data_IF_440848911853
#
_entry.id   IF_440848911853
#
_cell.length_a   1.000
_cell.length_b   1.000
_cell.length_c   1.000
_cell.angle_alpha   90.00
_cell.angle_beta   90.00
_cell.angle_gamma   90.00
#
_symmetry.space_group_name_H-M   'P 1'
#
loop_
_entity.id
_entity.type
_entity.pdbx_description
1 polymer ?
#
# COMPACT_ATOMS: atom_id res chain seq x y z
N UNK A 1 -2.18 -10.10 -20.94
CA UNK A 1 -1.13 -10.27 -20.26
C UNK A 1 -0.95 -9.09 -19.28
N UNK A 2 -0.83 -9.49 -18.27
CA UNK A 2 -1.24 -8.58 -16.93
C UNK A 2 -0.31 -8.90 -15.69
N UNK A 3 -0.17 -8.73 -14.46
CA UNK A 3 0.16 -8.91 -13.03
C UNK A 3 0.91 -11.00 -13.28
N UNK A 4 -0.30 -11.99 -13.53
CA UNK A 4 0.14 -13.01 -13.78
C UNK A 4 1.77 -13.25 -14.97
N UNK A 5 1.64 -12.45 -15.96
CA UNK A 5 2.62 -12.40 -16.71
C UNK A 5 3.97 -11.82 -15.99
N UNK A 6 4.07 -10.90 -15.78
CA UNK A 6 5.26 -10.27 -15.09
C UNK A 6 5.59 -11.29 -13.63
N UNK A 7 4.69 -11.30 -12.67
CA UNK A 7 5.06 -12.47 -11.85
C UNK A 7 5.76 -13.73 -12.14
N UNK A 8 5.45 -14.49 -12.80
CA UNK A 8 6.07 -15.90 -13.86
C UNK A 8 7.32 -14.96 -14.16
N UNK A 9 7.19 -14.19 -15.49
CA UNK A 9 8.84 -13.78 -16.26
C UNK A 9 10.00 -13.53 -15.42
N UNK A 10 9.71 -12.75 -13.87
CA UNK A 10 10.32 -12.58 -12.85
C UNK A 10 10.41 -13.27 -11.94
N UNK A 11 10.16 -14.45 -11.43
CA UNK A 11 9.83 -14.84 -10.15
C UNK A 11 9.63 -14.38 -9.32
N UNK A 12 8.72 -13.44 -9.20
CA UNK A 12 8.58 -12.18 -7.99
C UNK A 12 7.01 -13.44 -7.02
N UNK A 13 7.80 -13.17 -5.36
CA UNK A 13 6.57 -13.25 -4.67
C UNK A 13 5.19 -12.19 -4.54
N UNK A 14 5.71 -10.88 -4.78
CA UNK A 14 4.51 -9.82 -4.81
C UNK A 14 4.94 -8.82 -5.58
N UNK A 15 3.88 -8.14 -6.08
CA UNK A 15 4.19 -6.56 -6.40
C UNK A 15 3.91 -5.79 -5.35
N UNK A 16 4.67 -4.26 -5.17
CA UNK A 16 4.67 -3.31 -4.35
C UNK A 16 4.26 -1.95 -4.78
N UNK A 17 3.43 -1.49 -4.44
CA UNK A 17 2.47 0.00 -4.68
C UNK A 17 2.17 0.97 -3.92
N UNK A 18 2.90 1.96 -4.11
CA UNK A 18 2.42 3.36 -3.07
C UNK A 18 0.94 3.57 -2.91
N UNK A 19 0.31 3.39 -1.64
CA UNK A 19 -1.11 3.32 -1.47
C UNK A 19 -1.81 2.71 -2.33
N UNK A 20 -3.17 3.09 -2.25
CA UNK A 20 -4.21 1.81 -3.33
C UNK A 20 -3.62 2.39 -4.88
N UNK A 21 -2.51 2.72 -5.14
CA UNK A 21 -2.35 3.23 -6.61
C UNK A 21 -2.27 1.66 -7.67
N UNK A 22 -1.86 0.67 -7.05
CA UNK A 22 -2.24 -1.20 -7.51
C UNK A 22 -4.22 -1.27 -7.50
N UNK A 23 -4.70 -0.91 -7.00
CA UNK A 23 -5.59 -1.77 -6.13
C UNK A 23 -7.09 -1.77 -7.75
N UNK A 24 -6.86 -0.96 -8.60
CA UNK A 24 -7.60 -0.84 -9.57
C UNK A 24 -7.39 -2.49 -10.99
N UNK A 25 -6.07 -2.54 -10.78
CA UNK A 25 -5.79 -3.84 -11.56
C UNK A 25 -5.49 -5.15 -11.11
N UNK A 26 -5.31 -4.73 -9.49
CA UNK A 26 -5.13 -6.02 -8.75
C UNK A 26 -6.99 -6.79 -8.91
N UNK A 27 -7.66 -5.61 -8.37
CA UNK A 27 -9.01 -6.48 -7.83
C UNK A 27 -9.45 -6.96 -8.77
N UNK A 28 -9.55 -6.20 -10.21
CA UNK A 28 -10.66 -6.81 -11.94
C UNK A 28 -10.28 -8.84 -11.54
N UNK A 29 -8.94 -9.26 -11.29
CA UNK A 29 -8.70 -10.14 -11.50
C UNK A 29 -9.45 -11.41 -9.54
N UNK A 30 -9.47 -10.23 -8.85
CA UNK A 30 -9.86 -11.29 -7.49
C UNK A 30 -8.02 -11.22 -7.15
N UNK A 31 -6.82 -11.23 -7.01
CA UNK A 31 -5.74 -11.36 -6.62
C UNK A 31 -6.00 -10.42 -5.85
N UNK A 32 -5.17 -11.04 -4.24
CA UNK A 32 -4.99 -10.58 -2.81
C UNK A 32 -4.06 -9.32 -2.42
N UNK A 33 -4.50 -8.89 -1.34
CA UNK A 33 -3.52 -7.48 -1.09
C UNK A 33 -3.87 -6.93 -0.09
N UNK A 34 -2.36 -6.74 0.66
CA UNK A 34 -2.53 -5.99 1.82
C UNK A 34 -1.51 -5.08 1.59
N UNK A 35 -2.07 -4.21 2.52
CA UNK A 35 -1.62 -3.00 2.59
C UNK A 35 -0.81 -2.06 4.17
N UNK A 36 0.06 -1.88 4.20
CA UNK A 36 0.95 -1.78 5.40
C UNK A 36 1.53 -0.44 5.91
N UNK A 37 0.95 0.25 6.77
CA UNK A 37 1.41 1.68 7.02
C UNK A 37 3.11 1.97 6.91
N UNK A 38 3.46 3.20 6.08
CA UNK A 38 5.12 3.38 5.87
C UNK A 38 5.48 4.58 6.17
N UNK A 39 4.64 5.81 5.78
CA UNK A 39 4.89 7.01 6.13
C UNK A 39 3.79 8.10 5.68
N UNK A 40 4.29 9.25 6.02
CA UNK A 40 3.49 10.77 5.62
C UNK A 40 3.76 11.73 4.00
N UNK A 41 2.76 11.78 3.62
CA UNK A 41 2.95 12.45 2.07
C UNK A 41 2.12 13.99 2.25
N UNK A 42 2.81 14.80 1.37
CA UNK A 42 1.88 16.22 1.51
C UNK A 42 0.88 15.80 1.21
N UNK A 43 -0.40 16.70 2.12
CA UNK A 43 -1.64 16.16 1.85
C UNK A 43 -2.05 17.88 0.82
N UNK A 44 -1.95 17.55 -0.22
CA UNK A 44 -2.43 18.74 -1.40
C UNK A 44 -2.71 18.42 -2.62
N UNK A 45 -3.99 17.52 -2.40
CA UNK A 45 -5.08 17.48 -3.31
C UNK A 45 -5.07 18.32 -4.69
N UNK A 46 -5.11 18.53 -5.60
CA UNK A 46 -6.17 18.88 -7.36
C UNK A 46 -7.79 19.00 -7.31
N UNK A 47 -8.38 20.24 -7.07
CA UNK A 47 -7.42 21.46 -6.71
C UNK A 47 -7.28 21.39 -5.29
N UNK A 48 -6.23 22.44 -4.78
CA UNK A 48 -5.90 22.86 -3.83
C UNK A 48 -7.34 22.79 -2.50
N UNK A 49 -6.77 22.40 -1.41
CA UNK A 49 -7.70 22.85 -0.08
C UNK A 49 -8.02 24.21 -0.25
N UNK A 50 -9.08 25.27 0.78
CA UNK A 50 -9.00 26.45 0.63
C UNK A 50 -7.50 27.17 2.11
N UNK A 51 -7.45 28.24 1.10
CA UNK A 51 -6.29 28.87 1.92
C UNK A 51 -6.31 28.89 3.78
N UNK A 52 -7.27 28.58 4.48
CA UNK A 52 -6.83 28.87 5.88
C UNK A 52 -7.29 27.16 5.70
N UNK A 53 -7.26 26.93 5.38
CA UNK A 53 -7.07 24.84 5.86
C UNK A 53 -5.87 24.55 6.17
N UNK A 54 -5.14 24.11 7.39
CA UNK A 54 -3.61 24.18 7.70
C UNK A 54 -3.61 22.25 7.64
N UNK A 55 -3.43 22.26 6.27
CA UNK A 55 -3.90 20.38 5.82
C UNK A 55 -2.03 20.00 6.31
N UNK A 56 -1.85 18.83 7.14
CA UNK A 56 -1.40 18.26 8.16
C UNK A 56 -0.33 16.92 6.88
N UNK A 57 0.19 16.98 6.82
CA UNK A 57 0.94 15.45 6.04
C UNK A 57 -0.44 14.39 6.53
N UNK A 58 -0.53 13.81 5.54
CA UNK A 58 -1.62 12.49 5.62
C UNK A 58 -0.42 11.14 5.43
N UNK A 59 -1.13 10.37 6.31
CA UNK A 59 -0.45 8.91 6.35
C UNK A 59 -0.86 8.18 4.53
N UNK A 60 0.67 7.35 4.49
CA UNK A 60 0.37 6.79 3.16
C UNK A 60 0.83 5.33 3.68
N UNK A 61 0.77 4.56 2.95
CA UNK A 61 1.27 3.10 3.00
C UNK A 61 1.75 2.26 1.68
N UNK A 62 1.78 1.32 2.02
CA UNK A 62 2.43 0.29 1.36
C UNK A 62 1.87 -0.80 0.49
N UNK A 63 1.16 -1.20 -0.83
CA UNK A 63 0.64 -2.53 -0.85
C UNK A 63 1.29 -3.71 -1.38
N UNK A 64 1.29 -4.71 -1.01
CA UNK A 64 1.68 -6.03 -1.52
C UNK A 64 0.70 -6.33 -2.21
N UNK A 65 0.82 -7.36 -3.59
CA UNK A 65 -0.09 -7.62 -4.15
C UNK A 65 0.56 -8.67 -4.75
N UNK A 66 -0.39 -10.18 -4.57
CA UNK A 66 0.21 -11.30 -4.82
C UNK A 66 -0.92 -12.38 -5.86
N UNK A 67 -0.12 -13.06 -6.40
CA UNK A 67 -0.67 -14.43 -6.97
C UNK A 67 -2.46 -15.02 -6.21
N UNK A 68 -3.14 -15.51 -6.91
CA UNK A 68 -3.88 -16.34 -6.41
C UNK A 68 -4.07 -17.08 -5.39
N UNK A 69 -4.88 -16.72 -3.81
CA UNK A 69 -4.52 -17.87 -3.04
C UNK A 69 -2.99 -17.80 -2.46
N UNK A 70 -2.07 -16.76 -2.71
CA UNK A 70 -0.99 -16.11 -2.10
C UNK A 70 -1.38 -15.96 -0.27
N UNK A 71 -2.37 -15.60 0.06
CA UNK A 71 -2.40 -14.83 1.78
C UNK A 71 -2.00 -14.63 2.19
N UNK A 72 -1.32 -16.72 2.88
CA UNK A 72 -0.01 -16.85 3.48
C UNK A 72 1.30 -15.54 3.51
N UNK A 73 1.16 -16.24 2.26
CA UNK A 73 3.17 -15.77 1.70
C UNK A 73 2.75 -13.47 1.59
N UNK A 74 1.76 -13.50 1.42
CA UNK A 74 1.09 -12.07 1.36
C UNK A 74 1.91 -11.72 3.14
N UNK A 75 1.36 -12.23 3.83
CA UNK A 75 0.83 -11.92 5.24
C UNK A 75 2.32 -11.87 6.01
N UNK A 76 3.23 -12.93 5.43
CA UNK A 76 4.54 -12.80 5.88
C UNK A 76 5.27 -11.96 5.30
N UNK A 77 5.24 -11.10 4.25
CA UNK A 77 5.91 -10.18 3.87
C UNK A 77 5.28 -8.74 4.41
N UNK A 78 4.19 -8.62 4.11
CA UNK A 78 3.57 -7.63 5.25
C UNK A 78 3.90 -7.33 6.80
N UNK A 79 4.22 -8.72 7.37
CA UNK A 79 4.35 -8.43 8.66
C UNK A 79 6.21 -7.75 8.76
N UNK A 80 7.02 -9.01 8.09
CA UNK A 80 8.33 -8.70 8.31
C UNK A 80 8.92 -7.05 7.98
N UNK A 81 7.87 -6.45 6.51
CA UNK A 81 8.09 -5.08 6.18
C UNK A 81 7.57 -4.16 7.70
N UNK A 82 6.65 -4.29 8.03
CA UNK A 82 5.90 -3.91 9.07
C UNK A 82 6.83 -3.60 10.50
N UNK A 83 7.34 -4.53 10.92
CA UNK A 83 8.55 -5.12 11.74
C UNK A 83 9.61 -4.82 12.14
N UNK A 84 10.08 -4.59 10.19
CA UNK A 84 11.16 -3.91 9.94
C UNK A 84 11.42 -2.56 9.89
N UNK A 85 10.38 -1.78 9.30
CA UNK A 85 10.23 -0.59 9.13
C UNK A 85 9.53 0.57 10.41
N UNK A 86 8.32 -0.24 11.39
CA UNK A 86 7.65 0.29 12.78
C UNK A 86 7.31 1.57 12.18
N UNK A 87 6.97 1.81 10.93
CA UNK A 87 6.45 3.64 10.82
C UNK A 87 5.10 3.99 11.11
N UNK A 88 4.46 3.26 11.72
CA UNK A 88 2.99 3.37 12.41
C UNK A 88 3.26 4.41 13.34
N UNK A 89 2.74 5.90 12.92
CA UNK A 89 2.36 6.99 14.10
C UNK A 89 1.03 6.80 14.46
N UNK A 90 0.73 6.61 15.72
CA UNK A 90 -0.78 7.12 16.34
C UNK A 90 -1.27 8.52 16.27
N UNK A 91 -2.64 9.00 15.83
CA UNK A 91 -3.15 10.04 15.84
C UNK A 91 -3.06 10.70 16.93
N UNK A 92 -2.84 11.89 17.05
CA UNK A 92 -2.68 12.99 18.36
C UNK A 92 -4.17 12.94 18.86
N UNK A 93 -5.12 12.97 18.14
CA UNK A 93 -6.71 12.66 18.62
C UNK A 93 -7.29 11.39 19.00
N UNK A 94 -6.45 10.60 19.50
CA UNK A 94 -7.06 9.17 19.98
C UNK A 94 -5.22 8.51 19.93
N UNK A 95 -5.06 8.81 21.37
CA UNK A 95 -3.64 8.48 21.83
C UNK A 95 -3.80 6.99 22.50
#
# INVERSE_FOLDING_TARGET
>A
NGIDAVMKKHQLDALLFPGSSGAAIAAKPGYPTVIVPFGFVPNAPTPPFPENFAAKPAPHGVSFTGMPCSEPRLLELAFAFEQATKRRVPPPSAP
#
